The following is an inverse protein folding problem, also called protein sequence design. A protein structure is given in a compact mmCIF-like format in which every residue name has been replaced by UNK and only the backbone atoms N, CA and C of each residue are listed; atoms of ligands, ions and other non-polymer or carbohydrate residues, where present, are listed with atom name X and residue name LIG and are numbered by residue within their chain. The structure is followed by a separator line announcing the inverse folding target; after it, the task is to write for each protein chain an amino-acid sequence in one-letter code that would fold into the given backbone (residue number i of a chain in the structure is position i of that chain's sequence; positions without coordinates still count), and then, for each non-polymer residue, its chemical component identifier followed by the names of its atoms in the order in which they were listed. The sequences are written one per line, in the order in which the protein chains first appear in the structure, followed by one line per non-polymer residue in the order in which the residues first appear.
data_IF_501993016479
#
_entry.id   IF_501993016479
#
_cell.length_a   1.000
_cell.length_b   1.000
_cell.length_c   1.000
_cell.angle_alpha   90.00
_cell.angle_beta   90.00
_cell.angle_gamma   90.00
#
_symmetry.space_group_name_H-M   'P 1'
#
loop_
_entity.id
_entity.type
_entity.pdbx_description
1 polymer ?
#
# COMPACT_ATOMS: atom_id res chain seq x y z
N UNK A 1 -25.94 39.37 21.88
CA UNK A 1 -24.22 39.22 21.85
C UNK A 1 -23.70 37.85 21.66
N UNK A 2 -23.85 36.84 21.27
CA UNK A 2 -22.92 35.86 21.53
C UNK A 2 -22.03 35.42 20.96
N UNK A 3 -20.46 36.00 21.71
CA UNK A 3 -19.30 35.66 20.65
C UNK A 3 -19.37 34.49 20.50
N UNK A 4 -18.76 33.87 19.44
CA UNK A 4 -18.22 32.58 19.25
C UNK A 4 -16.93 32.77 19.35
N UNK A 5 -16.44 32.12 20.12
CA UNK A 5 -15.03 32.00 20.39
C UNK A 5 -14.57 30.69 19.11
N UNK A 6 -14.30 31.39 18.16
CA UNK A 6 -13.46 30.38 17.21
C UNK A 6 -12.19 29.91 18.24
N UNK A 7 -12.09 28.52 18.70
CA UNK A 7 -10.96 27.96 19.11
C UNK A 7 -9.90 27.61 17.95
N UNK A 8 -9.01 27.49 17.87
CA UNK A 8 -7.95 27.50 16.67
C UNK A 8 -8.03 25.63 16.75
N UNK A 9 -8.11 24.86 16.05
CA UNK A 9 -7.76 23.69 15.92
C UNK A 9 -6.08 23.48 15.63
N UNK A 10 -5.82 23.12 16.86
CA UNK A 10 -3.97 22.79 16.92
C UNK A 10 -4.29 21.14 16.57
N UNK A 11 -3.72 20.87 15.14
CA UNK A 11 -3.42 19.58 14.91
C UNK A 11 -1.95 19.55 16.02
N UNK A 12 -2.26 18.38 16.53
CA UNK A 12 -0.74 17.97 17.18
C UNK A 12 -0.37 16.32 16.81
N UNK A 13 1.09 16.84 15.41
CA UNK A 13 1.55 16.14 15.63
C UNK A 13 2.35 15.52 16.49
N UNK A 14 1.35 14.81 17.07
CA UNK A 14 2.20 13.80 18.68
C UNK A 14 3.59 13.09 17.94
N UNK A 15 4.85 13.32 17.92
CA UNK A 15 5.92 11.84 18.25
C UNK A 15 5.27 11.73 19.49
N UNK A 16 4.72 10.44 19.83
CA UNK A 16 4.44 9.87 21.40
C UNK A 16 5.38 10.02 21.87
N UNK A 17 6.16 11.12 22.54
CA UNK A 17 7.19 11.02 23.80
C UNK A 17 6.68 10.77 25.17
N UNK A 18 6.51 9.31 25.56
CA UNK A 18 6.01 9.13 27.15
C UNK A 18 6.89 9.97 27.49
N UNK A 19 6.50 10.48 28.57
CA UNK A 19 7.38 11.61 29.58
C UNK A 19 6.94 10.63 30.93
N UNK A 20 7.94 10.06 31.35
CA UNK A 20 8.07 9.85 32.56
C UNK A 20 8.74 11.26 33.65
N UNK A 21 8.36 11.22 34.69
CA UNK A 21 8.85 12.42 35.57
C UNK A 21 10.31 11.95 36.47
N UNK A 22 11.38 12.60 35.88
CA UNK A 22 12.52 12.44 36.71
C UNK A 22 12.68 13.64 37.22
N UNK A 23 12.73 13.26 38.58
CA UNK A 23 12.81 14.26 39.79
C UNK A 23 14.42 14.83 39.66
N UNK A 24 14.69 16.15 39.36
CA UNK A 24 16.18 16.73 39.19
C UNK A 24 16.26 17.00 40.27
N UNK A 25 17.51 16.86 40.95
CA UNK A 25 17.83 17.55 42.01
C UNK A 25 19.15 17.31 41.57
N UNK A 26 19.99 18.51 41.53
CA UNK A 26 21.35 19.19 40.91
C UNK A 26 21.86 19.66 39.94
N UNK A 27 22.72 20.47 40.14
CA UNK A 27 23.05 21.51 39.17
C UNK A 27 24.16 20.80 38.49
N UNK A 28 24.33 21.43 37.26
CA UNK A 28 25.82 20.96 36.35
C UNK A 28 25.45 20.92 35.11
N UNK A 29 25.82 22.06 34.07
CA UNK A 29 26.24 22.16 32.60
C UNK A 29 27.09 21.23 31.77
N UNK A 30 26.60 20.68 31.37
CA UNK A 30 27.14 19.62 29.95
C UNK A 30 26.25 19.89 28.52
N UNK A 31 26.84 20.16 27.55
CA UNK A 31 26.30 20.07 26.31
C UNK A 31 26.42 18.63 25.27
N UNK A 32 25.72 18.59 24.79
CA UNK A 32 25.56 17.61 23.55
C UNK A 32 25.07 16.00 23.71
N UNK A 33 24.60 15.17 24.00
CA UNK A 33 24.24 14.28 23.91
C UNK A 33 22.91 13.98 22.95
N UNK A 34 23.02 13.44 21.68
CA UNK A 34 21.87 13.07 20.97
C UNK A 34 21.63 11.94 21.30
N UNK A 35 19.81 11.86 21.78
CA UNK A 35 19.02 10.81 22.51
C UNK A 35 17.93 10.57 21.38
N UNK A 36 18.78 9.94 20.35
CA UNK A 36 17.40 9.30 19.74
C UNK A 36 16.97 7.68 20.13
N UNK A 37 15.81 8.53 21.27
CA UNK A 37 14.78 7.68 21.40
C UNK A 37 14.48 6.33 20.34
N UNK A 38 14.62 5.36 20.50
CA UNK A 38 14.41 4.68 19.44
C UNK A 38 12.95 4.24 20.45
N UNK A 39 11.31 4.86 19.06
CA UNK A 39 10.47 4.36 19.53
C UNK A 39 10.17 3.29 19.30
N UNK A 40 9.16 2.21 20.15
CA UNK A 40 8.75 1.22 20.82
C UNK A 40 8.32 0.94 18.84
N UNK A 41 9.08 -0.37 18.14
CA UNK A 41 7.90 -0.73 16.91
C UNK A 41 7.15 -1.08 17.52
N UNK A 42 6.34 -0.30 17.02
CA UNK A 42 4.17 -0.34 16.93
C UNK A 42 4.16 -1.91 16.20
N UNK A 43 3.75 -2.96 16.74
CA UNK A 43 3.28 -3.72 15.80
C UNK A 43 1.66 -3.71 16.21
N UNK A 44 1.31 -3.01 14.99
CA UNK A 44 -0.43 -3.24 14.79
C UNK A 44 -0.99 -4.64 14.66
N UNK A 45 -1.84 -5.14 15.47
CA UNK A 45 -2.38 -6.45 15.03
C UNK A 45 -3.11 -6.51 13.65
N UNK A 46 -2.98 -6.80 12.50
CA UNK A 46 -4.48 -6.70 11.49
C UNK A 46 -5.28 -7.48 11.46
N UNK A 47 -6.34 -7.30 11.80
CA UNK A 47 -7.57 -8.29 11.14
C UNK A 47 -6.94 -9.24 10.04
N UNK A 48 -7.31 -10.40 9.79
CA UNK A 48 -7.66 -11.14 8.68
C UNK A 48 -8.55 -11.88 8.84
N UNK A 49 -9.28 -12.59 7.62
CA UNK A 49 -10.18 -13.77 7.80
C UNK A 49 -9.32 -14.51 6.50
N UNK A 50 -9.84 -16.01 6.72
CA UNK A 50 -9.58 -17.45 6.35
C UNK A 50 -10.60 -17.11 5.03
N UNK A 51 -10.37 -17.22 4.06
CA UNK A 51 -11.01 -17.02 2.79
C UNK A 51 -10.80 -18.90 2.26
N UNK A 52 -11.67 -19.38 1.23
CA UNK A 52 -12.33 -20.10 0.65
C UNK A 52 -11.55 -19.45 -1.00
N UNK A 53 -11.73 -20.85 -1.93
CA UNK A 53 -11.15 -20.30 -3.12
C UNK A 53 -12.28 -19.72 -4.16
N UNK A 54 -13.60 -20.08 -3.69
CA UNK A 54 -14.64 -19.21 -4.06
C UNK A 54 -14.79 -17.76 -3.86
N UNK A 55 -14.42 -17.44 -2.40
CA UNK A 55 -14.62 -16.37 -2.72
C UNK A 55 -13.02 -15.46 -2.71
N UNK A 56 -12.17 -15.79 -3.09
CA UNK A 56 -11.16 -14.91 -3.51
C UNK A 56 -10.87 -14.73 -4.83
N UNK A 57 -10.25 -13.35 -5.26
CA UNK A 57 -10.56 -12.87 -6.88
C UNK A 57 -10.18 -14.36 -8.24
N UNK A 58 -10.52 -14.39 -8.75
CA UNK A 58 -10.21 -15.15 -9.94
C UNK A 58 -8.73 -15.27 -10.24
N UNK A 59 -7.70 -14.30 -10.56
CA UNK A 59 -6.62 -14.06 -10.47
C UNK A 59 -5.64 -14.63 -9.76
N UNK A 60 -5.96 -14.35 -8.04
CA UNK A 60 -5.43 -15.66 -7.69
C UNK A 60 -5.61 -16.87 -7.56
N UNK A 61 -6.73 -17.39 -7.65
CA UNK A 61 -6.75 -18.44 -7.84
C UNK A 61 -6.05 -18.93 -8.77
N UNK A 62 -6.06 -18.57 -10.32
CA UNK A 62 -5.59 -18.73 -11.12
C UNK A 62 -3.74 -19.62 -10.67
N UNK A 63 -3.37 -18.61 -9.88
CA UNK A 63 -2.07 -18.78 -9.37
C UNK A 63 -1.70 -19.76 -8.16
N UNK A 64 -2.33 -19.92 -8.15
CA UNK A 64 -2.54 -20.97 -6.50
C UNK A 64 -2.50 -22.88 -7.31
N UNK A 65 -3.93 -22.43 -8.72
CA UNK A 65 -3.66 -23.53 -9.26
C UNK A 65 -2.37 -23.63 -10.00
N UNK A 66 -1.95 -23.11 -10.64
CA UNK A 66 -0.48 -23.30 -11.29
C UNK A 66 0.74 -23.57 -10.03
N UNK A 67 0.81 -22.80 -8.72
CA UNK A 67 2.07 -23.12 -8.23
C UNK A 67 1.86 -23.64 -6.61
N UNK A 68 0.21 -24.20 -6.67
CA UNK A 68 0.33 -25.13 -5.43
C UNK A 68 1.05 -26.57 -4.85
N UNK A 69 1.77 -26.31 -6.21
CA UNK A 69 2.67 -27.77 -5.66
C UNK A 69 4.06 -27.24 -4.99
N UNK A 70 4.54 -25.55 -5.38
CA UNK A 70 5.95 -25.32 -5.14
C UNK A 70 5.33 -24.39 -3.58
N UNK A 71 6.13 -24.66 -2.78
CA UNK A 71 6.43 -24.15 -1.66
C UNK A 71 6.55 -22.31 -1.17
N UNK A 72 5.84 -21.63 -0.90
CA UNK A 72 6.25 -19.81 -0.84
C UNK A 72 4.86 -19.03 -0.61
N UNK A 73 4.79 -18.37 -0.91
CA UNK A 73 3.40 -17.14 -0.65
C UNK A 73 3.04 -16.65 -2.27
N UNK A 74 1.67 -16.15 -2.73
CA UNK A 74 1.52 -15.17 -3.56
C UNK A 74 0.25 -14.59 -3.38
N UNK A 75 0.43 -12.92 -3.65
CA UNK A 75 -0.89 -12.31 -2.94
C UNK A 75 -1.34 -11.02 -3.89
N UNK A 76 -2.60 -11.09 -3.87
CA UNK A 76 -3.22 -9.93 -4.98
C UNK A 76 -3.99 -8.86 -4.02
N UNK A 77 -3.85 -7.86 -4.39
CA UNK A 77 -4.44 -6.48 -3.96
C UNK A 77 -5.88 -5.86 -4.90
N UNK A 78 -6.58 -6.03 -4.41
CA UNK A 78 -7.83 -5.44 -4.63
C UNK A 78 -8.00 -3.41 -4.40
N UNK A 79 -7.25 -2.82 -5.68
CA UNK A 79 -6.91 -1.16 -5.65
C UNK A 79 -8.39 -0.57 -5.55
N UNK A 80 -9.46 -1.29 -5.70
CA UNK A 80 -10.85 -0.99 -5.63
C UNK A 80 -11.40 -0.72 -3.69
N UNK A 81 -11.07 -1.85 -3.03
CA UNK A 81 -11.62 -2.08 -1.83
C UNK A 81 -10.60 -2.20 -1.26
N UNK A 82 -8.89 -2.05 -1.33
CA UNK A 82 -7.89 -2.15 -0.50
C UNK A 82 -7.64 -3.28 0.22
N UNK A 83 -8.28 -4.53 -0.03
CA UNK A 83 -8.08 -5.65 0.68
C UNK A 83 -6.92 -6.65 -0.48
N UNK A 84 -5.62 -6.46 0.94
CA UNK A 84 -4.82 -7.60 0.64
C UNK A 84 -5.30 -9.15 0.37
N UNK A 85 -5.38 -10.16 -0.45
CA UNK A 85 -5.40 -11.69 -0.25
C UNK A 85 -4.11 -12.00 -0.27
N UNK A 86 -3.69 -13.15 0.39
CA UNK A 86 -2.59 -13.90 0.51
C UNK A 86 -2.72 -15.39 0.35
N UNK A 87 -2.63 -15.74 -0.62
CA UNK A 87 -2.30 -17.34 -0.13
C UNK A 87 -0.40 -17.86 0.27
N UNK A 88 -0.67 -18.72 1.03
CA UNK A 88 0.34 -19.20 1.56
C UNK A 88 0.54 -20.72 0.98
N UNK A 89 1.30 -21.46 0.25
CA UNK A 89 1.63 -22.82 -0.16
C UNK A 89 2.30 -23.47 0.65
N UNK A 90 2.39 -24.93 0.61
CA UNK A 90 3.16 -25.56 1.85
C UNK A 90 4.11 -26.83 0.28
N UNK A 91 3.90 -26.04 -0.85
CA UNK A 91 3.62 -26.72 -1.60
C UNK A 91 3.64 -28.80 -1.54
N UNK A 92 4.12 -29.68 -2.87
CA UNK A 92 3.83 -30.97 -2.34
C UNK A 92 4.12 -31.47 -1.46
N UNK A 93 3.17 -32.71 -0.70
CA UNK A 93 3.33 -32.86 0.00
C UNK A 93 2.87 -34.96 0.18
N UNK A 94 3.07 -35.65 0.51
CA UNK A 94 3.59 -37.15 0.25
C UNK A 94 2.40 -37.79 0.57
N UNK A 95 1.35 -37.20 1.36
CA UNK A 95 0.03 -37.63 1.91
C UNK A 95 -0.52 -37.11 2.22
N UNK A 96 -2.22 -36.83 2.84
CA UNK A 96 -2.90 -36.24 3.87
C UNK A 96 -2.36 -36.25 4.65
N UNK A 97 -2.87 -35.43 5.39
CA UNK A 97 -2.65 -35.25 7.16
C UNK A 97 -1.70 -33.90 7.44
N UNK A 98 -1.64 -33.54 6.55
CA UNK A 98 -0.51 -31.81 6.54
C UNK A 98 -1.19 -30.42 6.04
N UNK A 99 -1.41 -29.49 6.63
CA UNK A 99 -1.94 -28.28 6.93
C UNK A 99 -0.98 -27.54 7.14
N UNK A 100 -1.56 -26.23 6.53
CA UNK A 100 -0.89 -24.90 6.67
C UNK A 100 -2.23 -23.78 7.57
N UNK A 101 -1.74 -22.73 8.28
CA UNK A 101 -2.75 -22.21 8.66
C UNK A 101 -1.91 -20.86 8.88
N UNK A 102 -2.76 -19.74 8.90
CA UNK A 102 -2.31 -18.26 9.35
C UNK A 102 -2.76 -18.13 10.53
N UNK A 103 -1.63 -17.93 11.24
CA UNK A 103 -1.87 -17.81 13.37
C UNK A 103 -2.07 -16.54 13.44
N UNK A 104 -1.02 -15.32 12.50
CA UNK A 104 -1.53 -13.91 12.77
C UNK A 104 -1.08 -13.19 11.51
N UNK A 105 -1.43 -11.88 11.56
CA UNK A 105 -1.07 -11.02 10.85
C UNK A 105 -0.60 -9.63 11.42
N UNK A 106 0.45 -8.76 11.26
CA UNK A 106 1.34 -7.57 12.46
C UNK A 106 1.61 -6.70 11.11
N UNK A 107 1.12 -5.67 10.94
CA UNK A 107 1.86 -4.31 10.38
C UNK A 107 3.09 -4.01 11.15
N UNK A 108 4.08 -3.82 10.53
CA UNK A 108 5.26 -3.33 10.76
C UNK A 108 6.37 -2.71 9.78
N UNK A 109 6.23 -1.47 10.05
CA UNK A 109 7.05 -0.41 9.14
C UNK A 109 6.54 -0.46 7.58
N UNK A 110 5.27 -0.84 7.90
CA UNK A 110 4.60 -0.91 6.20
C UNK A 110 4.44 -2.30 5.44
N UNK A 111 4.99 -3.31 6.34
CA UNK A 111 5.14 -4.68 5.81
C UNK A 111 4.20 -5.14 7.23
N UNK A 112 3.32 -6.37 5.90
CA UNK A 112 1.99 -7.27 6.49
C UNK A 112 3.04 -8.32 6.29
N UNK A 113 3.46 -8.64 7.71
CA UNK A 113 4.29 -9.69 8.44
C UNK A 113 3.04 -10.87 8.94
N UNK A 114 3.31 -12.11 8.40
CA UNK A 114 2.04 -12.98 8.02
C UNK A 114 3.10 -14.55 9.25
N UNK A 115 2.41 -14.80 9.93
CA UNK A 115 2.43 -15.84 10.72
C UNK A 115 1.95 -17.15 10.54
N UNK A 116 2.17 -18.19 9.91
CA UNK A 116 1.79 -19.45 9.24
C UNK A 116 2.05 -20.73 10.45
N UNK A 117 1.45 -21.58 10.79
CA UNK A 117 1.65 -22.90 11.75
C UNK A 117 1.02 -24.14 10.45
N UNK A 118 2.04 -24.94 10.35
CA UNK A 118 2.36 -25.86 9.52
C UNK A 118 2.04 -27.14 10.57
N UNK A 119 1.15 -28.18 10.60
CA UNK A 119 0.90 -29.12 10.73
C UNK A 119 1.17 -30.35 9.77
N UNK A 120 2.07 -31.47 10.97
CA UNK A 120 2.63 -32.48 10.05
C UNK A 120 1.40 -33.81 10.50
N UNK A 121 1.18 -35.08 9.89
CA UNK A 121 0.47 -36.10 10.28
C UNK A 121 1.24 -36.70 11.09
N UNK A 122 0.82 -37.11 12.33
CA UNK A 122 1.64 -37.81 13.48
C UNK A 122 2.24 -39.10 12.76
N UNK A 123 3.42 -39.49 13.50
CA UNK A 123 4.21 -40.47 12.43
C UNK A 123 3.59 -41.94 12.38
N UNK A 124 2.57 -41.89 13.37
CA UNK A 124 1.44 -43.39 13.11
C UNK A 124 0.32 -43.08 12.57
N UNK A 125 0.02 -41.85 12.06
CA UNK A 125 -1.16 -41.79 11.71
C UNK A 125 -1.41 -42.42 10.38
N UNK A 126 -2.89 -42.71 10.67
CA UNK A 126 -3.08 -43.90 8.94
C UNK A 126 -3.83 -42.47 8.41
N UNK A 127 -3.12 -42.09 7.05
CA UNK A 127 -3.31 -40.88 6.34
C UNK A 127 -3.18 -41.92 4.52
N UNK A 128 -3.90 -41.33 3.99
CA UNK A 128 -4.33 -41.42 2.70
C UNK A 128 -2.60 -40.90 2.25
N UNK A 129 -2.21 -41.95 1.56
CA UNK A 129 -1.35 -41.53 0.59
C UNK A 129 -1.35 -41.33 -0.69
N UNK A 130 -2.16 -40.27 -0.80
CA UNK A 130 -2.41 -39.35 -2.03
C UNK A 130 -1.25 -38.35 -1.46
N UNK A 131 -0.63 -37.83 -2.99
CA UNK A 131 0.26 -36.68 -3.15
C UNK A 131 -1.01 -35.11 -2.82
N UNK A 132 -0.78 -34.55 -1.71
CA UNK A 132 -1.41 -33.28 -1.30
C UNK A 132 -0.58 -32.04 -1.98
N UNK A 133 -1.71 -30.89 -1.65
CA UNK A 133 -1.07 -29.48 -1.82
C UNK A 133 -1.60 -28.64 -0.95
N UNK A 134 -1.28 -28.30 0.34
CA UNK A 134 -2.22 -28.15 1.46
C UNK A 134 -1.79 -26.57 1.20
N UNK A 135 -2.60 -25.43 1.07
CA UNK A 135 -2.60 -24.24 1.26
C UNK A 135 -3.90 -23.46 2.03
N UNK A 136 -3.29 -21.78 2.83
CA UNK A 136 -4.21 -21.07 2.76
C UNK A 136 -4.72 -19.53 2.70
N UNK A 137 -5.60 -19.22 2.30
CA UNK A 137 -5.74 -17.57 1.38
C UNK A 137 -6.47 -17.05 2.86
N UNK A 138 -5.90 -15.76 2.92
CA UNK A 138 -6.58 -14.65 3.53
C UNK A 138 -6.70 -13.65 3.08
N UNK A 139 -7.90 -13.08 3.14
CA UNK A 139 -7.88 -11.48 3.12
C UNK A 139 -7.73 -10.72 4.08
N UNK A 140 -6.96 -10.02 4.21
CA UNK A 140 -6.82 -8.76 5.33
C UNK A 140 -6.64 -7.36 4.25
N UNK A 141 -6.64 -6.41 5.54
CA UNK A 141 -6.26 -5.10 5.06
C UNK A 141 -5.14 -4.63 5.68
N UNK A 142 -4.28 -4.63 4.80
CA UNK A 142 -2.56 -3.93 5.09
C UNK A 142 -2.53 -2.77 4.65
N UNK A 143 -1.76 -1.42 5.59
CA UNK A 143 -1.14 -0.50 4.77
C UNK A 143 -0.37 -0.19 3.75
N UNK A 144 0.00 -1.28 3.02
CA UNK A 144 1.42 -1.59 1.96
C UNK A 144 1.26 -2.86 1.59
N UNK A 145 1.35 -3.43 0.39
CA UNK A 145 1.19 -4.38 -0.13
C UNK A 145 2.66 -5.10 -0.03
N UNK A 146 3.93 -4.94 1.03
CA UNK A 146 4.94 -5.50 0.94
C UNK A 146 4.37 -6.60 2.33
N UNK A 147 4.50 -7.52 1.87
CA UNK A 147 4.16 -8.80 2.28
C UNK A 147 5.33 -10.03 3.15
N UNK A 148 5.43 -10.37 3.82
CA UNK A 148 6.36 -11.58 3.94
C UNK A 148 5.86 -12.07 5.19
N UNK A 149 6.07 -13.50 4.47
CA UNK A 149 5.48 -14.61 5.27
C UNK A 149 6.69 -15.40 5.90
N UNK A 150 6.37 -16.20 7.50
CA UNK A 150 7.14 -16.80 7.95
C UNK A 150 6.90 -17.90 9.04
N UNK A 151 7.03 -18.95 9.46
CA UNK A 151 6.48 -19.86 10.79
C UNK A 151 7.14 -19.78 11.26
N UNK A 152 6.67 -20.05 12.84
CA UNK A 152 6.75 -20.68 14.02
C UNK A 152 8.39 -20.52 14.08
N UNK A 153 8.91 -21.01 13.79
CA UNK A 153 10.66 -21.50 13.77
C UNK A 153 11.14 -20.48 12.82
N UNK A 154 11.26 -19.56 12.55
CA UNK A 154 11.37 -18.33 11.53
C UNK A 154 12.01 -18.53 9.72
N UNK A 155 11.34 -19.70 9.70
CA UNK A 155 11.33 -20.32 8.29
C UNK A 155 10.50 -19.04 7.29
N UNK A 156 11.17 -18.08 6.79
CA UNK A 156 11.11 -17.30 5.58
C UNK A 156 10.52 -18.15 4.11
N UNK A 157 8.81 -18.32 3.80
CA UNK A 157 8.39 -18.22 2.77
C UNK A 157 8.97 -17.40 1.02
N UNK A 158 9.25 -17.80 -0.06
CA UNK A 158 9.53 -16.70 -0.73
C UNK A 158 8.46 -16.25 -1.79
N UNK A 159 8.29 -15.23 -2.11
CA UNK A 159 7.35 -14.37 -2.82
C UNK A 159 7.47 -15.30 -4.01
N UNK A 160 6.80 -16.38 -4.78
CA UNK A 160 6.57 -16.77 -6.24
C UNK A 160 5.92 -15.83 -7.40
N UNK A 161 7.43 -15.65 -7.81
CA UNK A 161 7.27 -14.95 -9.23
C UNK A 161 8.29 -13.63 -8.99
N UNK A 162 9.39 -13.43 -7.99
CA UNK A 162 9.97 -12.30 -7.91
C UNK A 162 11.37 -12.16 -8.56
N UNK A 163 11.72 -13.55 -9.45
CA UNK A 163 12.50 -13.39 -10.44
C UNK A 163 12.44 -12.34 -11.10
N UNK A 164 13.64 -11.99 -11.39
CA UNK A 164 13.40 -10.71 -12.29
C UNK A 164 14.53 -11.67 -13.38
N UNK A 165 13.54 -12.48 -14.32
CA UNK A 165 14.33 -13.10 -15.45
C UNK A 165 13.50 -14.28 -15.93
N UNK A 166 12.07 -14.85 -15.49
CA UNK A 166 11.36 -15.55 -16.12
C UNK A 166 9.84 -15.22 -16.37
N UNK A 167 9.19 -15.06 -17.43
CA UNK A 167 8.46 -14.29 -17.58
C UNK A 167 6.84 -15.22 -17.35
N UNK A 168 6.92 -14.61 -15.93
CA UNK A 168 5.84 -15.22 -14.81
C UNK A 168 5.57 -14.31 -13.63
N UNK A 169 4.06 -14.24 -13.49
CA UNK A 169 3.40 -13.34 -12.38
C UNK A 169 4.17 -12.79 -11.12
N UNK A 170 4.16 -12.17 -11.01
CA UNK A 170 4.23 -11.00 -9.77
C UNK A 170 2.84 -10.80 -9.47
N UNK A 171 1.98 -11.88 -8.28
CA UNK A 171 1.05 -11.74 -7.91
C UNK A 171 1.43 -10.01 -6.89
N UNK A 172 1.08 -8.75 -6.95
CA UNK A 172 0.94 -7.84 -5.89
C UNK A 172 0.25 -6.74 -7.18
N UNK A 173 0.41 -5.31 -6.44
CA UNK A 173 0.47 -3.72 -7.11
C UNK A 173 1.15 -3.04 -7.51
N UNK A 174 1.52 -2.80 -8.21
CA UNK A 174 2.56 -1.52 -8.79
C UNK A 174 2.00 -0.23 -9.37
N UNK A 175 2.90 0.44 -9.93
CA UNK A 175 2.08 2.08 -10.23
C UNK A 175 3.70 1.71 -11.45
N UNK A 176 3.46 2.90 -12.41
CA UNK A 176 4.53 3.52 -13.57
C UNK A 176 3.58 4.87 -13.43
N UNK A 177 5.01 5.85 -13.81
CA UNK A 177 4.84 7.22 -13.94
C UNK A 177 5.16 7.29 -15.49
N UNK A 178 4.05 7.96 -16.59
CA UNK A 178 5.10 8.14 -18.02
C UNK A 178 3.84 8.82 -18.72
N UNK A 179 4.06 8.65 -19.95
CA UNK A 179 3.19 9.53 -21.17
C UNK A 179 2.40 8.56 -22.06
N UNK A 180 1.05 8.60 -21.62
CA UNK A 180 0.32 8.18 -22.66
C UNK A 180 0.49 8.31 -24.22
N UNK A 181 0.87 7.26 -24.37
CA UNK A 181 1.19 7.24 -26.00
C UNK A 181 0.22 6.68 -27.18
N UNK A 182 -0.50 6.01 -26.58
CA UNK A 182 -1.72 5.24 -27.21
C UNK A 182 -3.40 4.74 -26.45
N UNK A 183 -4.31 5.18 -27.19
CA UNK A 183 -5.56 4.20 -26.40
C UNK A 183 -5.82 3.04 -27.86
N UNK A 184 -5.67 1.89 -27.72
CA UNK A 184 -6.50 0.86 -28.62
C UNK A 184 -8.00 0.70 -27.93
N UNK A 185 -8.36 0.18 -28.89
CA UNK A 185 -9.96 -0.07 -28.27
C UNK A 185 -10.10 -1.85 -28.78
N UNK A 186 -11.15 -2.85 -28.61
CA UNK A 186 -11.73 -3.27 -28.61
C UNK A 186 -12.94 -4.17 -27.85
N UNK A 187 -13.64 -5.26 -28.83
CA UNK A 187 -14.97 -4.95 -28.29
C UNK A 187 -15.19 -5.51 -26.94
N UNK A 188 -13.89 -5.95 -26.31
CA UNK A 188 -14.13 -6.20 -24.77
C UNK A 188 -13.13 -5.58 -23.87
N UNK A 189 -11.64 -4.87 -23.97
CA UNK A 189 -10.91 -4.55 -23.80
C UNK A 189 -10.70 -2.88 -24.47
N UNK A 190 -10.20 -1.96 -23.38
CA UNK A 190 -9.31 -0.90 -23.67
C UNK A 190 -7.80 -0.73 -23.42
N UNK A 191 -6.88 -0.78 -24.16
CA UNK A 191 -5.82 -1.02 -23.76
C UNK A 191 -4.99 0.74 -23.96
N UNK A 192 -3.86 0.97 -22.78
CA UNK A 192 -3.09 2.13 -23.01
C UNK A 192 -1.68 1.85 -22.87
N UNK A 193 -0.99 2.34 -23.85
CA UNK A 193 0.23 2.74 -24.00
C UNK A 193 0.94 3.91 -23.47
N UNK A 194 1.40 3.14 -22.21
CA UNK A 194 2.02 4.44 -21.30
C UNK A 194 3.78 4.40 -21.45
N UNK A 195 4.27 4.94 -21.94
CA UNK A 195 6.16 5.11 -21.97
C UNK A 195 6.82 5.72 -20.88
N UNK A 196 7.49 4.84 -20.04
CA UNK A 196 7.98 5.93 -19.21
C UNK A 196 9.07 6.56 -19.63
N UNK A 197 10.34 7.09 -18.43
CA UNK A 197 11.29 8.30 -18.97
C UNK A 197 12.32 7.54 -19.58
N UNK A 198 12.64 6.08 -19.64
CA UNK A 198 13.55 5.76 -20.42
C UNK A 198 12.98 5.29 -21.44
N UNK A 199 12.08 5.71 -22.22
CA UNK A 199 11.75 5.41 -23.91
C UNK A 199 10.84 3.90 -23.33
N UNK A 200 10.81 2.98 -22.61
CA UNK A 200 10.24 1.86 -22.71
C UNK A 200 8.87 1.95 -22.47
N UNK A 201 8.25 1.11 -23.32
CA UNK A 201 6.26 1.37 -23.00
C UNK A 201 5.80 0.27 -22.61
N UNK A 202 4.88 -0.01 -21.67
CA UNK A 202 3.95 -1.14 -21.29
C UNK A 202 2.58 -0.86 -21.53
N UNK A 203 1.92 -1.81 -21.74
CA UNK A 203 0.65 -1.71 -22.00
C UNK A 203 -0.20 -2.26 -20.58
N UNK A 204 -1.09 -1.67 -20.45
CA UNK A 204 -2.34 -1.84 -19.60
C UNK A 204 -3.82 -1.83 -20.19
N UNK A 205 -4.62 -2.86 -20.06
CA UNK A 205 -6.09 -3.10 -20.11
C UNK A 205 -7.30 -2.62 -19.25
N UNK A 206 -8.34 -2.19 -19.59
CA UNK A 206 -9.56 -2.11 -18.62
C UNK A 206 -10.21 -2.71 -19.34
N UNK A 207 -11.91 -2.96 -18.72
CA UNK A 207 -12.38 -3.47 -19.96
C UNK A 207 -13.40 -2.27 -20.75
N UNK A 208 -13.91 -2.89 -21.41
CA UNK A 208 -14.52 -1.75 -22.38
C UNK A 208 -15.71 -1.16 -22.16
N UNK A 209 -16.30 -0.63 -20.83
CA UNK A 209 -17.28 -0.39 -20.23
C UNK A 209 -17.37 1.34 -20.10
N UNK A 210 -18.90 1.69 -20.00
CA UNK A 210 -19.16 2.93 -19.83
C UNK A 210 -18.03 3.53 -18.48
N UNK A 211 -18.04 3.01 -17.50
CA UNK A 211 -17.16 3.29 -16.31
C UNK A 211 -15.99 3.73 -16.72
N UNK A 212 -15.00 2.69 -17.57
CA UNK A 212 -13.79 2.91 -17.84
C UNK A 212 -13.86 3.92 -19.22
N UNK A 213 -14.70 4.12 -20.01
CA UNK A 213 -15.06 5.07 -20.65
C UNK A 213 -14.95 6.51 -20.19
N UNK A 214 -15.78 6.92 -19.32
CA UNK A 214 -16.22 8.06 -18.58
C UNK A 214 -14.75 8.65 -17.80
N UNK A 215 -13.67 7.26 -17.32
CA UNK A 215 -12.40 7.72 -16.51
C UNK A 215 -11.69 7.91 -17.35
N UNK A 216 -11.61 7.88 -18.47
CA UNK A 216 -10.38 8.36 -19.27
C UNK A 216 -10.75 9.28 -20.61
N UNK A 217 -11.70 9.43 -20.69
CA UNK A 217 -12.28 10.12 -21.52
C UNK A 217 -11.42 11.86 -21.90
N UNK A 218 -10.78 12.28 -20.48
CA UNK A 218 -9.90 13.23 -20.87
C UNK A 218 -9.25 13.49 -20.32
N UNK A 219 -8.78 11.97 -21.06
CA UNK A 219 -6.86 11.82 -21.11
C UNK A 219 -6.68 12.20 -22.75
N UNK A 220 -5.66 12.81 -22.99
CA UNK A 220 -5.45 13.52 -24.15
C UNK A 220 -3.50 12.59 -24.67
N UNK A 221 -3.37 11.95 -25.47
CA UNK A 221 -1.67 11.67 -26.09
C UNK A 221 -0.99 13.00 -25.76
N UNK A 222 0.40 12.18 -25.33
CA UNK A 222 1.33 12.59 -24.28
C UNK A 222 1.54 13.59 -23.34
N UNK A 223 -0.32 13.49 -22.19
CA UNK A 223 -0.32 13.78 -21.12
C UNK A 223 0.68 12.83 -20.47
N UNK A 224 0.93 13.41 -19.11
CA UNK A 224 1.94 12.55 -18.34
C UNK A 224 0.57 11.77 -17.68
N UNK A 225 1.07 10.94 -16.90
CA UNK A 225 0.04 9.74 -16.06
C UNK A 225 0.25 9.32 -14.79
N UNK A 226 0.24 8.24 -14.29
CA UNK A 226 0.40 8.00 -13.11
C UNK A 226 -0.84 6.53 -13.02
N UNK A 227 -0.03 5.40 -13.44
CA UNK A 227 -0.96 4.30 -13.99
C UNK A 227 -0.28 3.19 -12.85
N UNK A 228 -1.42 2.95 -11.87
CA UNK A 228 -1.56 1.77 -10.94
C UNK A 228 -2.37 0.56 -11.52
N UNK A 229 -1.39 -0.75 -11.45
CA UNK A 229 -2.26 -1.80 -11.90
C UNK A 229 -1.88 -3.10 -11.55
N UNK A 230 -2.28 -4.16 -11.60
CA UNK A 230 -2.16 -5.50 -10.79
C UNK A 230 -1.51 -5.94 -11.40
N UNK A 231 -0.14 -6.75 -11.06
CA UNK A 231 0.76 -7.32 -11.36
C UNK A 231 -0.19 -8.92 -11.21
N UNK A 232 0.18 -9.51 -12.66
CA UNK A 232 -0.80 -10.35 -12.73
C UNK A 232 -0.74 -11.48 -13.84
N UNK A 233 -1.45 -12.40 -14.44
CA UNK A 233 -0.96 -13.05 -15.77
C UNK A 233 -1.58 -11.59 -16.96
N UNK A 234 -0.78 -11.03 -17.33
CA UNK A 234 -0.84 -10.50 -18.42
C UNK A 234 -2.10 -10.63 -19.94
N UNK A 235 -2.73 -9.85 -19.87
CA UNK A 235 -3.12 -10.32 -21.81
C UNK A 235 -2.57 -10.27 -22.80
N UNK A 236 -2.67 -10.57 -23.39
CA UNK A 236 -1.98 -10.35 -24.80
C UNK A 236 -2.69 -9.51 -25.77
N UNK A 237 -2.24 -8.74 -26.41
CA UNK A 237 -2.46 -7.72 -27.17
C UNK A 237 -1.63 -7.46 -28.19
N UNK A 238 -1.53 -8.02 -29.84
CA UNK A 238 -0.67 -7.70 -30.84
C UNK A 238 0.95 -8.03 -30.25
N UNK A 239 0.79 -9.27 -29.57
CA UNK A 239 2.26 -9.47 -29.21
C UNK A 239 2.40 -9.17 -28.27
N UNK A 240 2.49 -8.47 -27.40
CA UNK A 240 2.90 -7.39 -26.04
C UNK A 240 1.80 -8.19 -24.84
N UNK A 241 2.46 -8.05 -23.85
CA UNK A 241 1.73 -8.22 -22.28
C UNK A 241 1.36 -6.72 -22.17
N UNK A 242 -0.13 -7.34 -21.62
CA UNK A 242 -0.35 -5.92 -21.09
C UNK A 242 -1.17 -6.09 -19.57
N UNK A 243 -1.07 -5.18 -18.42
CA UNK A 243 -1.07 -5.67 -17.61
C UNK A 243 -2.65 -5.06 -17.34
N UNK A 244 -3.19 -5.64 -16.10
CA UNK A 244 -4.54 -5.14 -16.12
C UNK A 244 -4.60 -3.70 -14.75
N UNK A 245 -5.28 -2.68 -15.68
CA UNK A 245 -4.95 -1.30 -15.14
C UNK A 245 -6.29 -1.15 -14.03
N UNK A 246 -5.92 -1.04 -12.69
CA UNK A 246 -6.44 -0.42 -11.91
C UNK A 246 -7.30 1.11 -11.32
N UNK A 247 -6.28 1.96 -11.84
CA UNK A 247 -6.38 3.01 -11.83
C UNK A 247 -5.27 4.11 -12.44
N UNK A 248 -6.03 5.37 -12.92
CA UNK A 248 -5.17 5.93 -13.69
C UNK A 248 -5.20 7.31 -13.28
N UNK A 249 -4.08 8.32 -12.74
CA UNK A 249 -4.32 9.46 -12.51
C UNK A 249 -3.69 10.56 -13.15
N UNK A 250 -4.08 11.89 -13.53
CA UNK A 250 -3.87 12.75 -14.35
C UNK A 250 -2.71 13.56 -13.23
N UNK A 251 -1.73 14.42 -13.57
CA UNK A 251 -1.08 15.35 -12.59
C UNK A 251 -2.22 16.13 -12.27
N UNK A 252 -1.91 16.16 -10.82
CA UNK A 252 -2.63 17.74 -10.38
C UNK A 252 -2.09 19.46 -10.95
N UNK A 253 -2.87 20.32 -10.85
CA UNK A 253 -2.61 21.06 -11.39
C UNK A 253 -1.03 21.84 -10.40
N UNK A 254 -0.21 22.02 -10.93
CA UNK A 254 0.79 22.20 -10.29
C UNK A 254 0.83 23.77 -9.19
N UNK A 255 0.06 24.20 -9.86
CA UNK A 255 -0.45 25.64 -8.68
C UNK A 255 -1.07 25.15 -7.53
N UNK A 256 -1.51 23.90 -7.01
CA UNK A 256 -1.77 23.84 -6.36
C UNK A 256 -0.77 23.54 -5.13
N UNK A 257 0.80 23.21 -5.49
CA UNK A 257 1.75 22.83 -4.97
C UNK A 257 2.00 24.55 -3.88
N UNK A 258 1.86 25.90 -4.53
CA UNK A 258 1.89 26.83 -3.92
C UNK A 258 0.66 27.78 -3.80
N UNK A 259 -0.85 27.24 -3.75
CA UNK A 259 -1.60 27.42 -3.65
C UNK A 259 -1.99 27.67 -2.33
N UNK A 260 -2.26 29.27 -2.10
CA UNK A 260 -2.40 29.95 -0.28
C UNK A 260 -3.74 29.62 0.30
N UNK A 261 -4.89 28.63 -0.22
CA UNK A 261 -5.88 28.18 0.32
C UNK A 261 -5.65 26.82 1.22
N UNK A 262 -4.34 26.58 0.95
CA UNK A 262 -4.02 25.07 1.62
C UNK A 262 -3.02 25.90 3.34
N UNK A 263 -3.56 25.06 3.59
CA UNK A 263 -2.80 25.01 5.39
C UNK A 263 -1.85 24.45 5.17
N UNK A 264 -0.62 24.69 5.13
CA UNK A 264 0.72 23.93 5.40
C UNK A 264 1.04 23.26 6.89
N UNK A 265 1.29 22.28 6.82
CA UNK A 265 1.75 21.58 7.90
C UNK A 265 3.18 21.53 7.70
N UNK A 266 3.88 21.01 8.98
CA UNK A 266 5.37 21.02 9.15
C UNK A 266 5.97 20.07 8.08
N UNK A 267 6.66 20.43 7.49
CA UNK A 267 7.74 19.96 6.87
C UNK A 267 9.15 19.12 7.35
N UNK A 268 9.00 17.96 6.71
CA UNK A 268 10.23 17.17 6.82
C UNK A 268 11.10 16.97 6.13
N UNK A 269 12.07 16.58 6.29
CA UNK A 269 13.76 16.64 5.30
C UNK A 269 14.18 15.13 5.82
N UNK A 270 15.28 14.57 5.28
CA UNK A 270 15.89 12.85 5.87
C UNK A 270 15.12 12.05 5.88
N UNK A 271 13.33 12.19 5.07
CA UNK A 271 12.64 11.16 5.39
C UNK A 271 12.83 9.81 4.38
N UNK A 272 12.96 8.99 5.14
CA UNK A 272 13.09 7.11 4.43
C UNK A 272 12.75 6.96 3.15
N UNK A 273 13.30 6.28 2.03
CA UNK A 273 12.01 6.29 0.81
C UNK A 273 11.05 5.33 1.16
N UNK A 274 11.01 4.22 1.84
CA UNK A 274 9.78 3.55 2.48
C UNK A 274 9.13 4.35 3.63
N UNK A 275 9.05 5.63 3.78
CA UNK A 275 8.17 5.93 5.07
C UNK A 275 6.70 6.05 4.85
N UNK A 276 6.26 5.48 5.43
CA UNK A 276 4.57 5.48 6.39
C UNK A 276 4.52 6.47 6.76
N UNK A 277 3.21 7.73 6.38
CA UNK A 277 2.74 8.20 7.16
C UNK A 277 1.35 8.20 8.37
N UNK A 278 1.26 8.40 9.01
CA UNK A 278 -0.02 8.52 10.65
C UNK A 278 0.21 9.97 10.36
N UNK A 279 -1.10 10.85 9.97
CA UNK A 279 -2.15 11.39 10.75
C UNK A 279 -2.87 11.63 10.87
N UNK A 280 -2.71 12.11 12.42
CA UNK A 280 -3.99 12.12 13.60
C UNK A 280 -4.52 13.96 13.46
N UNK A 281 -5.77 12.94 13.43
CA UNK A 281 -6.63 14.05 13.45
C UNK A 281 -7.85 14.16 15.16
N UNK A 282 -8.07 15.48 15.82
CA UNK A 282 -8.87 15.75 16.70
C UNK A 282 -10.18 15.04 16.93
N UNK A 283 -11.01 14.75 15.38
CA UNK A 283 -12.38 14.41 15.46
C UNK A 283 -12.47 12.95 14.50
N UNK A 284 -12.90 12.03 15.02
CA UNK A 284 -13.81 11.26 14.28
C UNK A 284 -13.97 11.48 12.98
N UNK A 285 -13.34 10.62 12.19
CA UNK A 285 -13.32 10.85 10.18
C UNK A 285 -14.52 9.94 9.74
N UNK A 286 -15.27 10.13 8.70
CA UNK A 286 -15.95 9.48 8.16
C UNK A 286 -15.15 8.99 7.17
N UNK A 287 -15.78 7.04 7.41
CA UNK A 287 -14.63 6.15 6.56
C UNK A 287 -14.77 6.47 5.14
N UNK A 288 -16.31 6.79 4.52
CA UNK A 288 -16.37 7.38 3.50
C UNK A 288 -15.66 8.39 2.90
N UNK A 289 -15.22 8.96 3.31
CA UNK A 289 -14.56 9.99 2.88
C UNK A 289 -12.59 9.78 3.28
N UNK A 290 -12.56 8.11 3.92
CA UNK A 290 -11.00 8.70 3.56
C UNK A 290 -10.51 7.48 2.60
N UNK A 291 -10.06 8.44 1.24
CA UNK A 291 -9.81 7.45 0.10
C UNK A 291 -8.70 8.77 -0.51
N UNK A 292 -7.72 8.05 -1.21
CA UNK A 292 -7.98 8.40 -2.78
C UNK A 292 -7.86 9.93 -3.18
N UNK A 293 -9.15 10.57 -3.00
CA UNK A 293 -9.40 11.49 -4.04
C UNK A 293 -9.06 12.48 -2.66
N UNK A 294 -9.39 12.43 -1.99
CA UNK A 294 -9.26 13.14 -0.62
C UNK A 294 -7.66 13.17 0.53
N UNK A 295 -6.98 12.78 -0.06
CA UNK A 295 -5.78 11.90 0.84
C UNK A 295 -4.83 11.59 -0.51
N UNK A 296 -4.01 12.27 -0.97
CA UNK A 296 -2.90 11.62 -2.16
C UNK A 296 -1.61 12.25 -1.78
N UNK A 297 -0.88 11.65 -2.50
CA UNK A 297 0.71 12.02 -2.33
C UNK A 297 0.88 12.41 -4.01
N UNK A 298 1.81 13.78 -4.29
CA UNK A 298 2.62 14.03 -5.06
C UNK A 298 3.66 14.54 -5.42
N UNK A 299 4.49 14.22 -6.70
CA UNK A 299 5.59 14.36 -7.00
C UNK A 299 5.76 16.42 -6.69
N UNK A 300 6.91 16.79 -6.88
CA UNK A 300 7.32 18.15 -7.40
C UNK A 300 6.52 18.29 -8.43
N UNK A 301 6.15 17.88 -9.49
CA UNK A 301 5.67 17.92 -11.41
C UNK A 301 4.33 17.81 -11.59
N UNK A 302 3.58 17.57 -9.56
CA UNK A 302 2.13 17.10 -9.74
C UNK A 302 1.72 16.05 -10.15
N UNK A 303 2.57 14.82 -10.66
CA UNK A 303 2.19 13.49 -11.09
C UNK A 303 1.80 12.88 -9.31
N UNK A 304 0.68 12.31 -9.31
CA UNK A 304 0.25 11.70 -8.25
C UNK A 304 1.19 10.39 -8.12
N UNK A 305 1.42 10.48 -6.68
CA UNK A 305 2.27 9.11 -6.74
C UNK A 305 1.26 7.99 -5.59
N UNK A 306 1.16 6.87 -6.56
CA UNK A 306 0.26 6.27 -5.60
C UNK A 306 0.52 5.62 -3.90
N UNK A 307 -0.43 5.50 -3.67
CA UNK A 307 -0.51 5.53 -2.44
C UNK A 307 -1.57 4.62 -1.70
N UNK A 308 -1.78 3.70 -0.94
CA UNK A 308 -2.66 3.25 -0.11
C UNK A 308 -2.58 4.15 1.53
N UNK A 309 -4.36 4.70 1.48
CA UNK A 309 -4.90 5.37 2.12
C UNK A 309 -5.83 4.74 3.23
N UNK A 310 -6.11 4.83 4.40
CA UNK A 310 -6.28 4.08 5.57
C UNK A 310 -7.14 4.99 6.60
N UNK A 311 -8.58 4.71 7.04
CA UNK A 311 -8.73 4.96 8.76
C UNK A 311 -8.24 3.78 9.82
N UNK A 312 -7.71 4.28 10.61
CA UNK A 312 -6.88 3.32 11.70
C UNK A 312 -8.01 3.00 12.50
N UNK A 313 -8.11 2.10 13.49
CA UNK A 313 -8.96 1.06 14.42
C UNK A 313 -9.60 2.70 15.12
N UNK A 314 -8.55 3.63 15.75
CA UNK A 314 -8.86 4.95 17.03
C UNK A 314 -10.13 5.97 15.89
N UNK A 315 -10.55 5.69 14.53
CA UNK A 315 -11.09 6.10 14.07
C UNK A 315 -10.97 7.85 13.49
N UNK A 316 -9.90 8.27 13.91
CA UNK A 316 -8.83 9.88 13.99
C UNK A 316 -7.58 9.56 13.50
N UNK A 317 -7.00 8.72 13.10
CA UNK A 317 -5.96 8.56 12.35
C UNK A 317 -5.89 7.96 11.45
N UNK A 318 -5.13 8.58 10.17
CA UNK A 318 -5.31 8.10 8.73
C UNK A 318 -3.69 7.27 8.34
N UNK A 319 -3.49 5.78 7.72
CA UNK A 319 -2.39 5.91 7.25
C UNK A 319 -1.90 6.06 5.79
N UNK A 320 -1.05 6.55 5.46
CA UNK A 320 -0.91 6.43 3.88
C UNK A 320 0.46 6.44 3.53
N UNK A 321 0.74 5.22 2.68
CA UNK A 321 1.52 4.42 2.49
C UNK A 321 2.16 4.10 1.03
N UNK A 322 3.44 4.17 0.46
CA UNK A 322 3.53 4.32 -0.83
C UNK A 322 3.66 2.87 -1.26
N UNK A 323 3.22 2.47 -2.50
CA UNK A 323 3.22 1.54 -3.14
C UNK A 323 4.58 1.04 -3.80
N UNK A 324 5.46 1.99 -3.70
CA UNK A 324 6.99 1.86 -4.36
C UNK A 324 8.06 2.63 -3.36
N UNK A 325 9.08 2.36 -2.92
CA UNK A 325 9.93 3.15 -2.65
C UNK A 325 9.99 4.59 -3.29
N UNK A 326 9.92 5.59 -2.46
CA UNK A 326 10.36 6.94 -2.73
C UNK A 326 11.37 6.81 -3.23
N UNK A 327 11.62 7.81 -4.46
CA UNK A 327 12.90 8.14 -5.36
C UNK A 327 13.64 9.47 -4.31
N UNK A 328 14.98 8.81 -4.19
CA UNK A 328 15.78 9.70 -3.51
C UNK A 328 16.72 10.69 -3.67
N UNK A 329 16.36 11.91 -2.93
CA UNK A 329 16.94 13.49 -3.17
C UNK A 329 15.89 13.91 -3.80
N UNK A 330 14.59 13.06 -4.42
CA UNK A 330 12.91 13.93 -4.51
C UNK A 330 12.65 14.45 -3.28
N UNK A 331 11.44 15.88 -3.74
CA UNK A 331 10.69 15.93 -3.09
C UNK A 331 8.64 15.56 -3.19
N UNK A 332 8.02 15.78 -2.28
CA UNK A 332 6.76 14.92 -2.35
C UNK A 332 5.87 16.05 -1.53
N UNK A 333 4.49 15.92 -1.87
CA UNK A 333 3.46 16.43 -0.91
C UNK A 333 2.44 15.27 -0.84
N UNK A 334 1.92 15.48 0.67
CA UNK A 334 0.56 14.72 1.13
C UNK A 334 -0.45 16.13 0.90
N UNK A 335 -1.36 16.10 0.42
CA UNK A 335 -2.64 16.84 -0.01
C UNK A 335 -3.50 15.92 1.07
N UNK A 336 -4.58 16.43 1.87
CA UNK A 336 -5.61 16.82 2.57
C UNK A 336 -6.51 17.27 2.73
N UNK A 337 -7.47 17.12 1.53
CA UNK A 337 -8.66 17.70 0.94
C UNK A 337 -9.72 18.33 2.09
N UNK A 338 -10.52 19.24 2.39
CA UNK A 338 -10.93 19.65 3.25
C UNK A 338 -12.38 18.36 2.66
N UNK A 339 -12.89 17.83 2.39
CA UNK A 339 -13.74 17.01 2.19
C UNK A 339 -13.48 15.69 3.36
N UNK A 340 -12.14 15.70 4.12
CA UNK A 340 -11.83 14.79 5.05
C UNK A 340 -12.23 15.55 6.51
N UNK A 341 -14.04 15.75 6.61
CA UNK A 341 -14.65 15.96 7.53
C UNK A 341 -14.81 15.42 8.74
N UNK A 342 -14.51 16.04 9.75
CA UNK A 342 -15.86 15.06 10.91
C UNK A 342 -16.81 14.68 11.08
N UNK A 343 -17.98 14.37 11.82
CA UNK A 343 -18.92 14.66 11.64
C UNK A 343 -19.78 15.25 12.06
N UNK A 344 -18.76 16.79 12.21
CA UNK A 344 -19.60 17.69 12.83
C UNK A 344 -18.73 18.54 10.98
N UNK A 345 -20.29 19.36 10.49
CA UNK A 345 -19.92 19.92 9.48
C UNK A 345 -19.50 21.25 9.29
N UNK A 346 -18.55 21.20 9.83
CA UNK A 346 -17.30 22.62 10.22
C UNK A 346 -16.66 22.66 8.58
N UNK A 347 -16.36 23.80 7.94
CA UNK A 347 -15.95 23.78 6.75
C UNK A 347 -14.21 23.78 7.08
N UNK A 348 -13.85 22.78 6.79
CA UNK A 348 -12.00 22.69 6.81
C UNK A 348 -11.64 23.43 5.78
N UNK A 349 -10.34 23.97 6.11
CA UNK A 349 -9.56 24.61 4.75
C UNK A 349 -8.52 22.82 4.83
N UNK A 350 -8.28 22.60 3.33
CA UNK A 350 -7.49 21.44 2.65
C UNK A 350 -6.36 21.85 3.73
N UNK A 351 -5.38 20.59 3.77
CA UNK A 351 -3.86 19.90 4.25
C UNK A 351 -3.14 20.06 3.41
N UNK A 352 -2.12 20.86 3.13
CA UNK A 352 -0.73 20.05 2.72
C UNK A 352 0.81 20.31 3.50
N UNK A 353 1.11 19.16 3.13
CA UNK A 353 2.83 18.72 3.70
C UNK A 353 3.76 18.82 2.70
N UNK A 354 4.92 19.28 2.76
CA UNK A 354 6.07 18.66 1.95
C UNK A 354 6.99 17.62 2.74
N UNK A 355 7.56 16.54 2.08
CA UNK A 355 8.60 16.33 2.66
C UNK A 355 10.01 15.63 1.55
N UNK A 356 11.40 15.93 1.89
CA UNK A 356 12.15 15.85 1.33
C UNK A 356 12.66 14.12 1.89
N UNK A 357 12.74 13.59 0.16
CA UNK A 357 13.85 12.09 0.35
C UNK A 357 15.10 12.15 0.55
N UNK A 358 15.32 11.55 1.72
CA UNK A 358 17.39 11.61 1.94
C UNK A 358 17.99 10.15 2.68
N UNK A 359 19.03 9.76 2.41
CA UNK A 359 19.81 8.66 2.58
C UNK A 359 19.76 9.23 3.65
N UNK A 360 18.87 8.27 4.81
CA UNK A 360 19.70 8.14 6.43
C UNK A 360 20.73 7.47 6.66
N UNK A 361 21.64 7.78 6.33
CA UNK A 361 22.99 7.51 7.00
C UNK A 361 23.04 7.49 9.13
N UNK A 362 23.02 6.78 9.12
CA UNK A 362 23.61 6.49 10.64
C UNK A 362 25.11 6.22 10.32
N UNK A 363 25.52 7.04 10.63
CA UNK A 363 26.82 7.09 11.20
C UNK A 363 27.50 6.45 12.36
N UNK A 364 27.71 5.30 12.20
CA UNK A 364 27.55 4.55 13.69
C UNK A 364 28.85 4.39 14.72
#
# INVERSE_FOLDING_TARGET
MIRKKLIPICIALAVCAVSMPISVKGAGIITDTNYVSQQPQIYDNIKFEVITDNSAPEALTKVIDTYKGTEGFVYYLDSTSNNLYVAVMSGEKPTGGYSIKVDSVKDADGKANILVKETNPDKNALVNQMVTYPYTIIKTQVSSPNVSVKNSSGKVYDLIGDKKGDGNLIIGSSFILGQLKNIYKTNDFIFLEIQNENNESELFYVNNNDEWKNKIKDLKLNSNVSVQYALGTPQKYNEKSAFPLSKINLPVDINCLKDKNWQDLKSYSNVSQNKQWTICFNQQLKEENVNDLNVYVTDSNGNIIPTAVRLLEDKKSISITPYKPYELGKNYYIFITNKINGTDNSALKGFRMNFQIMDSFIIK
#
